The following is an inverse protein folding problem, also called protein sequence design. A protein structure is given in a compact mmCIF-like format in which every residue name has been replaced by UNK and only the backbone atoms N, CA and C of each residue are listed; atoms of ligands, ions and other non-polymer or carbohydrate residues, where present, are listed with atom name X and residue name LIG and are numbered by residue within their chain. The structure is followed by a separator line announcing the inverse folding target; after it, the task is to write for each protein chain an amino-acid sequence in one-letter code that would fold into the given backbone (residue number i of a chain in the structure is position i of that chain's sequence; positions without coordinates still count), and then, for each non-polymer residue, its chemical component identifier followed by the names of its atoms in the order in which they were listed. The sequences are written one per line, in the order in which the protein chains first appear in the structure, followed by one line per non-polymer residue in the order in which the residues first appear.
data_IF_406575193321
#
_entry.id   IF_406575193321
#
_cell.length_a   1.000
_cell.length_b   1.000
_cell.length_c   1.000
_cell.angle_alpha   90.00
_cell.angle_beta   90.00
_cell.angle_gamma   90.00
#
_symmetry.space_group_name_H-M   'P 1'
#
loop_
_entity.id
_entity.type
_entity.pdbx_description
1 polymer ?
#
# COMPACT_ATOMS: atom_id res chain seq x y z
N UNK A 1 10.30 -41.96 -61.44
CA UNK A 1 10.53 -42.37 -60.04
C UNK A 1 10.94 -41.49 -59.38
N UNK A 2 9.68 -41.06 -58.10
CA UNK A 2 10.33 -39.71 -57.42
C UNK A 2 11.42 -40.38 -56.29
N UNK A 3 12.23 -39.81 -55.76
CA UNK A 3 13.26 -40.24 -55.12
C UNK A 3 12.55 -39.78 -53.48
N UNK A 4 11.92 -40.25 -52.68
CA UNK A 4 11.57 -39.91 -51.58
C UNK A 4 12.52 -40.22 -50.44
N UNK A 5 13.39 -38.69 -50.40
CA UNK A 5 14.84 -38.56 -49.54
C UNK A 5 13.83 -38.35 -48.41
N UNK A 6 13.55 -39.29 -47.11
CA UNK A 6 13.55 -38.97 -45.96
C UNK A 6 15.09 -38.59 -45.26
N UNK A 7 15.14 -37.20 -45.45
CA UNK A 7 15.69 -36.56 -44.10
C UNK A 7 15.70 -37.44 -42.90
N UNK A 8 16.44 -38.26 -42.84
CA UNK A 8 16.43 -38.48 -40.78
C UNK A 8 17.79 -37.53 -40.35
N UNK A 9 17.02 -36.91 -39.39
CA UNK A 9 17.75 -36.67 -38.49
C UNK A 9 18.52 -37.50 -37.45
N UNK A 10 20.45 -37.35 -38.09
CA UNK A 10 21.19 -38.92 -37.82
C UNK A 10 20.75 -38.83 -35.86
N UNK A 11 19.96 -39.93 -35.13
CA UNK A 11 19.92 -39.73 -34.11
C UNK A 11 20.57 -40.88 -33.73
N UNK A 12 21.09 -41.41 -32.55
CA UNK A 12 22.19 -42.10 -31.93
C UNK A 12 23.08 -42.79 -32.59
N UNK A 13 23.58 -44.01 -33.15
CA UNK A 13 24.54 -44.84 -33.61
C UNK A 13 24.64 -44.50 -35.40
N UNK A 14 23.39 -44.07 -35.96
CA UNK A 14 23.60 -43.65 -37.18
C UNK A 14 23.59 -42.15 -37.43
N UNK A 15 24.45 -41.84 -39.03
CA UNK A 15 24.85 -40.47 -39.00
C UNK A 15 23.80 -40.20 -40.52
N UNK A 16 23.15 -38.86 -40.42
CA UNK A 16 23.07 -38.25 -41.54
C UNK A 16 22.55 -39.08 -42.86
N UNK A 17 24.06 -39.47 -43.09
CA UNK A 17 23.98 -40.24 -44.23
C UNK A 17 23.62 -41.76 -44.29
N UNK A 18 22.79 -42.06 -43.15
CA UNK A 18 22.51 -43.30 -43.14
C UNK A 18 23.58 -44.64 -42.53
N UNK A 19 24.82 -44.21 -42.41
CA UNK A 19 26.15 -44.89 -42.02
C UNK A 19 26.09 -45.29 -40.76
N UNK A 20 26.62 -46.57 -40.37
CA UNK A 20 27.05 -46.43 -38.54
C UNK A 20 28.28 -45.25 -37.79
N UNK A 21 27.86 -44.64 -36.93
CA UNK A 21 28.83 -43.78 -36.73
C UNK A 21 30.45 -44.25 -36.42
N UNK A 22 31.51 -43.86 -36.69
CA UNK A 22 32.57 -44.24 -36.03
C UNK A 22 32.96 -43.47 -34.40
N UNK A 23 33.42 -44.69 -33.50
CA UNK A 23 33.34 -44.36 -32.41
C UNK A 23 33.99 -42.22 -32.40
N UNK A 24 34.79 -41.87 -32.91
CA UNK A 24 35.36 -40.99 -33.07
C UNK A 24 34.33 -40.02 -32.85
N UNK A 25 33.46 -40.06 -33.94
CA UNK A 25 32.21 -39.09 -34.27
C UNK A 25 31.31 -39.37 -32.91
N UNK A 26 30.89 -40.31 -32.14
CA UNK A 26 30.41 -41.03 -31.14
C UNK A 26 30.98 -40.13 -30.13
N UNK A 27 32.54 -39.57 -29.86
CA UNK A 27 32.91 -39.53 -28.75
C UNK A 27 32.68 -37.40 -29.02
N UNK A 28 33.01 -37.26 -30.22
CA UNK A 28 32.82 -36.12 -30.66
C UNK A 28 31.15 -35.25 -29.85
N UNK A 29 30.34 -36.04 -30.60
CA UNK A 29 28.96 -35.88 -30.12
C UNK A 29 28.65 -35.96 -28.77
N UNK A 30 28.91 -36.87 -28.03
CA UNK A 30 29.19 -37.08 -26.28
C UNK A 30 29.64 -35.61 -25.77
N UNK A 31 30.83 -35.28 -26.26
CA UNK A 31 31.45 -34.17 -25.99
C UNK A 31 31.19 -32.58 -26.19
N UNK A 32 30.18 -32.72 -27.09
CA UNK A 32 29.01 -31.29 -27.75
C UNK A 32 28.02 -31.88 -26.72
N UNK A 33 27.40 -32.97 -26.24
CA UNK A 33 25.89 -32.53 -25.70
C UNK A 33 26.57 -32.49 -24.19
N UNK A 34 27.82 -32.66 -23.99
CA UNK A 34 28.26 -32.26 -22.12
C UNK A 34 28.62 -31.09 -22.41
N UNK A 35 29.00 -30.52 -23.37
CA UNK A 35 29.18 -28.60 -23.22
C UNK A 35 27.58 -28.24 -23.83
N UNK A 36 26.37 -28.86 -23.91
CA UNK A 36 25.31 -28.02 -24.60
C UNK A 36 24.57 -28.14 -22.65
N UNK A 37 25.13 -29.17 -22.26
CA UNK A 37 24.46 -29.31 -20.88
C UNK A 37 24.90 -28.49 -19.30
N UNK A 38 26.32 -28.39 -20.09
CA UNK A 38 26.58 -27.34 -18.65
C UNK A 38 25.99 -26.13 -19.34
N UNK A 39 25.08 -25.46 -20.04
CA UNK A 39 24.35 -24.39 -20.59
C UNK A 39 22.95 -25.03 -20.52
N UNK A 40 22.66 -25.62 -19.47
CA UNK A 40 21.14 -25.54 -19.04
C UNK A 40 21.14 -24.26 -18.40
N UNK A 41 20.11 -23.29 -18.58
CA UNK A 41 19.94 -21.79 -18.22
C UNK A 41 19.82 -22.62 -16.49
N UNK A 42 20.52 -21.97 -15.89
CA UNK A 42 20.24 -22.29 -14.25
C UNK A 42 18.56 -21.58 -14.44
N UNK A 43 17.80 -22.09 -14.35
CA UNK A 43 16.12 -21.93 -13.99
C UNK A 43 16.09 -21.43 -13.25
N UNK A 44 16.38 -19.97 -12.69
CA UNK A 44 16.86 -18.93 -11.63
C UNK A 44 15.41 -19.73 -10.58
N UNK A 45 15.33 -20.71 -9.46
CA UNK A 45 14.10 -21.24 -8.72
C UNK A 45 13.50 -20.07 -7.81
N UNK A 46 12.74 -19.70 -8.43
CA UNK A 46 11.59 -19.01 -7.77
C UNK A 46 11.21 -19.16 -6.34
N UNK A 47 12.32 -19.03 -5.21
CA UNK A 47 11.72 -18.95 -4.08
C UNK A 47 10.52 -18.56 -3.19
N UNK A 48 10.65 -18.52 -2.12
CA UNK A 48 9.68 -18.08 -1.17
C UNK A 48 9.90 -16.42 -1.11
N UNK A 49 11.38 -16.25 -0.98
CA UNK A 49 11.91 -15.02 -0.56
C UNK A 49 11.59 -14.37 -1.74
N UNK A 50 11.81 -14.56 -3.03
CA UNK A 50 11.91 -13.80 -4.61
C UNK A 50 10.32 -13.49 -4.71
N UNK A 51 9.33 -13.88 -4.41
CA UNK A 51 7.86 -13.73 -3.98
C UNK A 51 7.94 -12.62 -3.40
N UNK A 52 8.52 -12.88 -2.01
CA UNK A 52 8.20 -11.47 -0.81
C UNK A 52 9.01 -10.61 -1.39
N UNK A 53 10.19 -10.40 -1.95
CA UNK A 53 11.15 -9.59 -2.31
C UNK A 53 10.21 -8.89 -3.24
N UNK A 54 9.68 -8.99 -4.40
CA UNK A 54 8.96 -8.65 -5.53
C UNK A 54 7.47 -7.90 -5.13
N UNK A 55 6.49 -8.07 -3.86
CA UNK A 55 5.91 -7.36 -3.21
C UNK A 55 6.16 -6.67 -2.18
N UNK A 56 7.37 -6.40 -1.55
CA UNK A 56 8.04 -4.98 -1.09
C UNK A 56 7.62 -4.29 -1.47
N UNK A 57 7.95 -3.56 -2.19
CA UNK A 57 8.14 -2.25 -3.10
C UNK A 57 6.58 -1.87 -3.13
N UNK A 58 5.95 -2.39 -4.16
CA UNK A 58 4.36 -2.40 -3.96
C UNK A 58 3.46 -2.24 -2.63
N UNK A 59 4.11 -2.73 -1.58
CA UNK A 59 3.59 -2.65 -0.05
C UNK A 59 3.94 -1.62 0.55
N UNK A 60 5.33 -1.05 0.18
CA UNK A 60 5.70 0.33 0.50
C UNK A 60 5.20 1.38 -0.47
N UNK A 61 5.21 1.37 -0.99
CA UNK A 61 4.64 2.68 -2.22
C UNK A 61 2.80 2.95 -1.75
N UNK A 62 2.36 1.60 -1.53
CA UNK A 62 1.09 1.61 -1.05
C UNK A 62 0.70 2.06 0.46
N UNK A 63 1.90 2.15 0.90
CA UNK A 63 1.95 2.40 2.48
C UNK A 63 2.64 4.26 2.70
N UNK A 64 3.27 4.34 1.48
CA UNK A 64 3.39 5.95 1.43
C UNK A 64 2.46 6.64 1.39
N UNK A 65 1.69 6.22 0.23
CA UNK A 65 0.09 6.92 -0.15
C UNK A 65 -0.19 6.94 1.14
N UNK A 66 -0.88 6.32 1.65
CA UNK A 66 -1.81 5.83 2.81
C UNK A 66 -1.20 7.03 3.94
N UNK A 67 -0.16 7.03 4.28
CA UNK A 67 0.53 7.78 5.25
C UNK A 67 0.85 9.08 4.70
N UNK A 68 0.72 9.88 3.66
CA UNK A 68 0.81 10.79 3.71
C UNK A 68 -1.05 11.47 3.37
N UNK A 69 -2.03 10.86 3.45
CA UNK A 69 -3.30 11.02 3.71
C UNK A 69 -3.15 11.18 4.91
N UNK A 70 -2.94 9.77 5.93
CA UNK A 70 -3.02 10.06 7.40
C UNK A 70 -2.51 11.28 7.71
N UNK A 71 -1.20 11.89 7.17
CA UNK A 71 -0.78 12.77 7.74
C UNK A 71 -1.57 14.25 7.29
N UNK A 72 -2.07 14.12 6.08
CA UNK A 72 -3.19 15.39 5.97
C UNK A 72 -3.89 15.74 7.19
N UNK A 73 -4.85 14.31 7.44
CA UNK A 73 -6.05 14.28 8.59
C UNK A 73 -5.77 14.40 9.60
N UNK A 74 -4.06 14.06 10.52
CA UNK A 74 -3.79 14.90 11.35
C UNK A 74 -2.94 15.85 11.77
N UNK A 75 -2.35 16.65 10.63
CA UNK A 75 -2.76 18.13 10.65
C UNK A 75 -3.86 18.93 11.31
N UNK A 76 -5.22 18.46 9.95
CA UNK A 76 -6.32 18.83 10.05
C UNK A 76 -6.97 18.66 11.78
N UNK A 77 -6.53 17.10 11.79
CA UNK A 77 -7.34 17.00 13.56
C UNK A 77 -6.43 18.14 14.41
N UNK A 78 -4.97 18.22 14.48
CA UNK A 78 -4.61 19.32 15.43
C UNK A 78 -5.55 20.61 15.28
N UNK A 79 -5.42 21.06 14.31
CA UNK A 79 -6.08 22.35 13.62
C UNK A 79 -7.33 22.84 14.76
N UNK A 80 -7.91 21.73 14.18
CA UNK A 80 -9.76 21.42 14.74
C UNK A 80 -9.39 21.19 16.09
N UNK A 81 -8.33 20.63 16.90
CA UNK A 81 -8.60 20.56 18.45
C UNK A 81 -8.46 21.79 18.94
N UNK A 82 -7.23 22.64 18.18
CA UNK A 82 -7.05 24.09 18.68
C UNK A 82 -8.29 25.39 18.51
N UNK A 83 -8.48 24.90 17.30
CA UNK A 83 -9.93 25.73 17.38
C UNK A 83 -11.30 25.68 18.54
N UNK A 84 -11.53 24.01 18.40
CA UNK A 84 -12.17 23.80 19.68
C UNK A 84 -12.14 24.23 20.86
N UNK A 85 -10.82 24.47 21.48
CA UNK A 85 -10.00 24.94 22.62
C UNK A 85 -10.39 26.11 23.12
N UNK A 86 -10.29 27.26 21.71
CA UNK A 86 -10.11 28.62 21.23
C UNK A 86 -11.97 29.23 21.73
N UNK A 87 -12.45 28.59 20.91
CA UNK A 87 -14.19 28.55 20.78
C UNK A 87 -14.65 28.89 22.28
N UNK A 88 -14.15 27.33 22.78
CA UNK A 88 -14.84 27.59 24.06
C UNK A 88 -14.32 28.12 25.42
N UNK A 89 -13.10 28.57 24.98
CA UNK A 89 -12.79 29.29 26.02
C UNK A 89 -13.41 31.00 25.94
N UNK A 90 -13.65 31.22 24.38
CA UNK A 90 -14.78 32.69 23.64
C UNK A 90 -15.61 32.52 24.76
N UNK A 91 -15.94 31.09 24.41
CA UNK A 91 -17.42 30.84 25.13
C UNK A 91 -17.82 31.15 26.65
N UNK A 92 -16.95 31.03 27.16
CA UNK A 92 -16.75 31.14 28.80
C UNK A 92 -16.43 32.71 29.09
N UNK A 93 -15.43 33.24 28.26
CA UNK A 93 -15.29 34.62 28.91
C UNK A 93 -16.00 35.39 28.33
N UNK A 94 -17.20 34.91 27.27
CA UNK A 94 -18.08 35.78 27.16
C UNK A 94 -19.47 35.62 28.06
N UNK A 95 -19.31 34.59 28.44
CA UNK A 95 -20.46 34.15 29.28
C UNK A 95 -20.13 35.16 30.76
N UNK A 96 -18.65 35.37 31.21
CA UNK A 96 -17.94 36.17 32.32
C UNK A 96 -18.49 37.71 31.93
N UNK A 97 -17.82 37.86 30.35
CA UNK A 97 -18.54 39.30 30.28
C UNK A 97 -20.82 39.62 30.32
N UNK A 98 -20.87 38.91 29.79
CA UNK A 98 -22.54 38.95 29.58
C UNK A 98 -22.88 38.96 31.38
N UNK A 99 -21.67 38.41 31.98
CA UNK A 99 -22.22 38.73 33.71
C UNK A 99 -22.21 39.97 34.35
N UNK A 100 -20.37 40.63 33.78
CA UNK A 100 -19.94 41.73 34.39
C UNK A 100 -20.79 42.75 34.06
N UNK A 101 -21.60 42.66 32.57
CA UNK A 101 -22.29 43.66 31.82
C UNK A 101 -23.61 43.70 32.71
N UNK A 102 -24.18 42.65 33.37
CA UNK A 102 -25.60 42.85 34.08
C UNK A 102 -25.46 43.30 35.55
N UNK A 103 -24.16 43.15 36.32
CA UNK A 103 -23.46 43.96 37.39
C UNK A 103 -22.90 45.09 37.10
N UNK A 104 -22.99 45.45 36.37
CA UNK A 104 -22.41 47.25 36.04
C UNK A 104 -20.94 47.14 36.26
N UNK A 105 -19.73 45.52 36.32
CA UNK A 105 -18.55 45.94 36.64
C UNK A 105 -17.85 46.75 35.49
N UNK A 106 -17.23 47.74 35.56
CA UNK A 106 -16.94 47.96 34.56
C UNK A 106 -15.09 47.67 34.72
N UNK A 107 -14.48 47.11 35.18
CA UNK A 107 -12.80 47.07 35.35
C UNK A 107 -13.39 45.31 34.77
N UNK A 108 -14.29 44.87 34.98
CA UNK A 108 -14.55 42.88 34.65
C UNK A 108 -14.98 43.22 33.51
N UNK A 109 -16.12 43.85 32.90
CA UNK A 109 -16.04 44.62 31.54
C UNK A 109 -14.80 45.00 30.47
N UNK A 110 -14.17 45.79 31.17
CA UNK A 110 -12.72 45.50 30.37
C UNK A 110 -11.89 44.95 29.93
N UNK A 111 -11.68 43.82 31.29
CA UNK A 111 -10.26 42.58 31.38
C UNK A 111 -11.24 41.78 30.42
N UNK A 112 -12.17 41.33 30.33
CA UNK A 112 -13.20 40.37 29.48
C UNK A 112 -13.21 40.70 28.44
N UNK A 113 -12.97 41.93 27.64
CA UNK A 113 -12.89 42.57 26.16
C UNK A 113 -11.90 42.14 25.76
N UNK A 114 -10.72 42.41 26.90
CA UNK A 114 -9.43 42.34 26.64
C UNK A 114 -9.05 41.03 25.81
N UNK A 115 -9.38 40.07 26.94
CA UNK A 115 -9.29 38.95 27.11
C UNK A 115 -10.02 38.22 25.82
N UNK A 116 -11.31 38.29 25.42
CA UNK A 116 -12.10 38.07 24.36
C UNK A 116 -11.20 38.59 22.75
N UNK A 117 -10.64 39.92 22.79
CA UNK A 117 -9.76 40.34 21.61
C UNK A 117 -8.79 39.07 21.24
N UNK A 118 -7.75 38.66 22.17
CA UNK A 118 -6.73 38.50 22.59
C UNK A 118 -7.02 37.19 21.84
N UNK A 119 -8.12 35.97 22.40
CA UNK A 119 -8.89 34.96 21.83
C UNK A 119 -8.83 35.26 20.39
N UNK A 120 -9.79 35.99 19.68
CA UNK A 120 -9.92 36.65 19.04
C UNK A 120 -9.13 36.45 17.59
N UNK A 121 -8.22 37.08 17.98
CA UNK A 121 -6.16 37.31 17.46
C UNK A 121 -6.01 35.80 17.06
N UNK A 122 -6.06 35.09 18.37
CA UNK A 122 -4.98 33.77 17.96
C UNK A 122 -5.95 32.83 17.14
N UNK A 123 -7.65 33.11 17.45
CA UNK A 123 -8.18 32.40 16.52
C UNK A 123 -8.37 32.86 15.23
N UNK A 124 -8.09 34.12 14.72
CA UNK A 124 -7.46 34.53 13.52
C UNK A 124 -6.27 34.19 12.93
N UNK A 125 -5.35 33.95 13.23
CA UNK A 125 -4.30 33.66 13.69
C UNK A 125 -4.05 32.14 12.71
N UNK A 126 -4.91 30.75 13.84
CA UNK A 126 -5.02 29.88 13.77
C UNK A 126 -6.01 29.56 12.16
N UNK A 127 -7.01 30.41 11.92
CA UNK A 127 -7.86 30.21 10.73
C UNK A 127 -7.20 30.65 9.34
N UNK A 128 -5.84 31.55 9.36
CA UNK A 128 -4.64 32.07 8.06
C UNK A 128 -4.10 30.86 7.95
N UNK A 129 -3.86 29.79 9.11
CA UNK A 129 -2.74 28.91 9.34
C UNK A 129 -3.84 27.92 8.95
N UNK A 130 -4.59 27.49 9.06
CA UNK A 130 -5.30 26.78 8.21
C UNK A 130 -5.99 27.06 7.13
N UNK A 131 -5.83 27.57 6.59
CA UNK A 131 -5.96 27.86 5.06
C UNK A 131 -4.75 28.23 4.15
N UNK A 132 -3.30 28.40 4.74
CA UNK A 132 -2.58 27.54 4.24
C UNK A 132 -2.14 26.51 3.75
N UNK A 133 -2.86 25.72 5.73
CA UNK A 133 -2.48 24.38 5.59
C UNK A 133 -3.02 23.40 4.30
N UNK A 134 -4.26 24.42 4.18
CA UNK A 134 -5.35 23.27 3.19
C UNK A 134 -4.94 23.91 1.79
N UNK A 135 -4.13 24.86 1.52
CA UNK A 135 -3.53 25.22 0.12
C UNK A 135 -2.01 24.18 0.09
N UNK A 136 -1.33 24.18 0.82
CA UNK A 136 0.18 23.14 0.69
C UNK A 136 -0.79 21.82 0.66
N UNK A 137 -1.86 21.25 1.43
CA UNK A 137 -2.16 20.15 1.23
C UNK A 137 -3.15 19.63 0.46
N UNK A 138 -3.36 20.26 -1.02
CA UNK A 138 -4.24 20.78 -2.07
C UNK A 138 -4.05 19.66 -3.17
N UNK A 139 -3.18 18.37 -3.10
CA UNK A 139 -2.47 17.55 -3.83
C UNK A 139 -3.24 16.02 -3.57
N UNK A 140 -3.12 16.35 -1.82
CA UNK A 140 -3.25 15.07 -0.68
C UNK A 140 -4.72 15.17 -0.82
N UNK A 141 -5.71 15.94 -1.32
CA UNK A 141 -6.79 15.55 -0.97
C UNK A 141 -7.90 15.02 -1.31
N UNK A 142 -7.95 14.47 -2.78
CA UNK A 142 -8.09 13.55 -3.51
C UNK A 142 -7.29 12.30 -3.55
N UNK A 143 -7.06 11.57 -3.13
CA UNK A 143 -6.03 10.60 -3.50
C UNK A 143 -7.01 9.37 -3.96
N UNK A 144 -6.06 8.47 -5.11
CA UNK A 144 -6.81 7.31 -5.48
C UNK A 144 -5.83 5.96 -4.60
N UNK A 145 -5.82 5.51 -3.93
CA UNK A 145 -5.15 4.37 -3.34
C UNK A 145 -5.14 3.26 -3.96
N UNK A 146 -3.92 3.17 -4.81
CA UNK A 146 -3.48 2.61 -6.21
C UNK A 146 -2.53 1.13 -5.74
N UNK A 147 -3.30 0.27 -5.92
CA UNK A 147 -2.40 -0.94 -5.93
C UNK A 147 -1.84 -1.76 -6.89
N UNK A 148 -0.77 -1.63 -7.63
CA UNK A 148 -0.25 -1.84 -9.41
C UNK A 148 -1.17 -0.91 -9.82
N UNK A 149 -1.96 -1.59 -11.00
CA UNK A 149 -2.95 -0.99 -11.90
C UNK A 149 -3.75 -0.80 -11.56
N UNK A 150 -4.39 -1.24 -10.14
CA UNK A 150 -5.68 -1.67 -9.68
C UNK A 150 -5.91 -0.95 -8.51
N UNK A 151 -7.17 0.27 -9.00
CA UNK A 151 -7.67 1.04 -8.01
C UNK A 151 -8.35 0.62 -7.12
N UNK A 152 -8.08 0.48 -5.66
CA UNK A 152 -8.58 -0.03 -4.36
C UNK A 152 -9.44 0.74 -3.65
N UNK A 153 -9.31 2.21 -3.62
CA UNK A 153 -9.77 3.27 -3.53
C UNK A 153 -10.19 5.01 -3.27
N UNK A 154 -10.72 5.37 -3.50
CA UNK A 154 -10.32 6.61 -3.49
C UNK A 154 -10.84 7.67 -1.72
N UNK A 155 -9.95 8.10 -1.31
CA UNK A 155 -9.97 8.95 -0.20
C UNK A 155 -10.00 9.99 -0.09
N UNK A 156 -11.29 11.32 -0.06
CA UNK A 156 -11.00 11.99 0.17
C UNK A 156 -10.72 12.85 1.37
N UNK A 157 -9.90 13.90 1.79
CA UNK A 157 -9.70 14.51 2.78
C UNK A 157 -10.27 16.15 2.99
N UNK A 158 -11.52 16.17 3.49
CA UNK A 158 -12.15 17.62 3.14
C UNK A 158 -11.48 18.25 3.75
N UNK A 159 -11.47 19.92 3.14
CA UNK A 159 -11.23 20.98 3.80
C UNK A 159 -11.53 20.96 5.19
N UNK A 160 -10.76 21.79 5.66
CA UNK A 160 -11.11 22.35 7.13
C UNK A 160 -11.44 23.34 7.21
N UNK A 161 -12.70 24.16 7.45
CA UNK A 161 -12.70 25.51 7.76
C UNK A 161 -12.95 26.27 9.38
N UNK A 162 -12.29 27.08 9.57
CA UNK A 162 -12.53 27.69 10.86
C UNK A 162 -13.34 28.82 10.57
N UNK A 163 -14.38 29.38 10.97
CA UNK A 163 -14.90 30.93 10.70
C UNK A 163 -13.68 31.93 11.63
N UNK A 164 -13.13 32.86 11.02
CA UNK A 164 -13.11 34.10 11.71
C UNK A 164 -14.19 35.24 11.99
N UNK A 165 -14.83 35.18 13.00
CA UNK A 165 -15.35 36.01 13.26
C UNK A 165 -14.88 38.09 13.83
N UNK A 166 -15.18 38.37 12.71
CA UNK A 166 -14.94 40.00 12.76
C UNK A 166 -15.46 41.27 14.05
N UNK A 167 -16.59 40.58 14.73
CA UNK A 167 -16.82 41.07 15.43
C UNK A 167 -15.83 41.29 16.62
N UNK A 168 -15.66 42.38 16.71
CA UNK A 168 -14.64 43.16 18.21
C UNK A 168 -14.99 42.83 19.02
N UNK A 169 -14.65 42.66 20.22
CA UNK A 169 -15.03 42.65 21.61
C UNK A 169 -15.79 43.94 22.25
N UNK A 170 -15.38 44.66 21.37
CA UNK A 170 -15.59 46.12 21.69
C UNK A 170 -17.17 46.57 21.66
N UNK A 171 -17.44 46.12 20.44
CA UNK A 171 -19.18 45.66 19.72
C UNK A 171 -20.14 45.32 20.56
N UNK A 172 -19.52 44.49 21.94
CA UNK A 172 -20.45 43.69 22.48
C UNK A 172 -20.89 44.98 23.49
N UNK A 173 -22.11 45.35 23.47
CA UNK A 173 -22.56 47.01 24.65
C UNK A 173 -23.11 46.14 25.41
N UNK A 174 -23.88 45.24 25.27
CA UNK A 174 -24.95 45.05 25.94
C UNK A 174 -25.30 43.20 25.90
N UNK A 175 -26.11 42.61 27.08
CA UNK A 175 -25.95 41.39 27.33
C UNK A 175 -26.83 40.28 26.47
N UNK A 176 -27.67 41.51 25.33
CA UNK A 176 -28.08 40.89 24.17
C UNK A 176 -27.24 40.70 22.86
N UNK A 177 -26.20 41.54 22.90
CA UNK A 177 -24.87 41.50 21.81
C UNK A 177 -24.20 39.95 22.11
N UNK A 178 -23.87 39.67 23.74
CA UNK A 178 -23.08 38.83 24.12
C UNK A 178 -23.67 37.73 23.86
N UNK A 179 -25.30 37.46 23.94
CA UNK A 179 -25.92 36.21 23.65
C UNK A 179 -25.87 36.02 22.12
N UNK A 180 -26.04 37.18 21.38
CA UNK A 180 -25.97 36.42 19.95
C UNK A 180 -24.69 35.95 19.77
N UNK A 181 -23.40 36.53 20.46
CA UNK A 181 -22.19 36.16 20.24
C UNK A 181 -21.97 34.58 20.78
N UNK A 182 -22.41 34.49 21.50
CA UNK A 182 -22.33 33.05 22.22
C UNK A 182 -23.08 32.06 21.35
N UNK A 183 -24.14 32.19 21.04
CA UNK A 183 -25.00 31.31 20.26
C UNK A 183 -23.90 31.00 18.57
N UNK A 184 -23.59 32.12 17.78
CA UNK A 184 -22.84 32.03 17.09
C UNK A 184 -21.61 31.08 17.22
N UNK A 185 -20.72 31.58 18.25
CA UNK A 185 -20.09 30.75 18.82
C UNK A 185 -20.22 28.88 19.17
N UNK A 186 -21.30 28.65 20.03
CA UNK A 186 -21.97 27.52 19.65
C UNK A 186 -21.86 26.57 18.74
N UNK A 187 -22.90 27.45 17.16
CA UNK A 187 -22.65 27.11 16.30
C UNK A 187 -21.46 26.66 15.25
N UNK A 188 -20.63 27.05 15.55
CA UNK A 188 -19.03 27.15 15.20
C UNK A 188 -18.83 25.68 15.93
N UNK A 189 -18.94 26.36 17.28
CA UNK A 189 -18.46 24.70 17.99
C UNK A 189 -19.02 23.16 16.99
N UNK A 190 -20.18 23.51 17.19
CA UNK A 190 -20.70 22.18 16.60
C UNK A 190 -20.38 21.71 14.82
N UNK A 191 -20.24 23.23 14.45
CA UNK A 191 -19.06 22.80 12.87
C UNK A 191 -17.79 22.21 13.33
N UNK A 192 -16.96 22.46 13.80
CA UNK A 192 -15.76 22.33 14.59
C UNK A 192 -16.00 20.78 15.00
N UNK A 193 -16.81 20.12 15.28
CA UNK A 193 -16.86 19.01 16.04
C UNK A 193 -17.41 18.30 14.83
N UNK A 194 -18.51 18.43 14.22
CA UNK A 194 -18.38 17.79 12.82
C UNK A 194 -17.56 17.39 11.67
N UNK A 195 -16.85 18.74 11.30
CA UNK A 195 -15.51 17.68 10.98
C UNK A 195 -14.21 17.60 11.64
N UNK A 196 -14.11 17.60 12.63
CA UNK A 196 -13.44 16.37 13.44
C UNK A 196 -14.12 15.18 13.07
N UNK A 197 -15.05 14.92 13.43
CA UNK A 197 -15.78 13.67 13.27
C UNK A 197 -15.50 13.53 11.78
N UNK A 198 -16.13 13.88 10.54
CA UNK A 198 -15.41 13.94 9.36
C UNK A 198 -13.97 13.40 8.99
N UNK A 199 -13.00 13.75 9.51
CA UNK A 199 -11.43 13.43 9.70
C UNK A 199 -11.56 12.41 10.54
N UNK A 200 -12.47 11.86 11.43
CA UNK A 200 -11.92 10.44 12.30
C UNK A 200 -12.33 9.52 11.52
N UNK A 201 -13.81 9.79 10.55
CA UNK A 201 -14.14 8.65 9.51
C UNK A 201 -13.13 8.39 8.38
N UNK A 202 -13.08 9.59 7.50
CA UNK A 202 -11.91 9.51 6.81
C UNK A 202 -10.23 8.61 7.07
N UNK A 203 -9.98 9.18 8.27
CA UNK A 203 -8.87 7.85 9.26
C UNK A 203 -9.51 6.81 8.98
N UNK A 204 -10.60 6.02 9.14
CA UNK A 204 -11.42 4.73 9.76
C UNK A 204 -11.04 4.42 8.28
N UNK A 205 -11.56 4.82 7.34
CA UNK A 205 -11.72 4.60 5.74
C UNK A 205 -9.67 4.42 4.92
N UNK A 206 -9.31 5.21 5.57
CA UNK A 206 -8.08 4.58 4.96
C UNK A 206 -7.26 3.10 5.76
N UNK A 207 -7.60 3.45 6.84
CA UNK A 207 -7.06 1.93 7.84
C UNK A 207 -7.82 0.71 7.11
N UNK A 208 -9.13 0.80 7.03
CA UNK A 208 -9.88 -0.35 6.22
C UNK A 208 -9.40 -0.64 4.76
N UNK A 209 -9.24 0.20 3.89
CA UNK A 209 -8.34 0.17 2.65
C UNK A 209 -6.94 -0.67 2.71
N UNK A 210 -6.17 0.38 4.21
CA UNK A 210 -4.77 -0.57 4.18
C UNK A 210 -5.16 -1.90 4.46
N UNK A 211 -6.17 -2.46 5.10
CA UNK A 211 -5.91 -3.44 6.02
C UNK A 211 -6.48 -4.84 4.85
N UNK A 212 -7.41 -3.60 3.78
CA UNK A 212 -7.27 -4.71 2.51
C UNK A 212 -6.70 -5.39 1.43
N UNK A 213 -5.71 -4.09 1.67
CA UNK A 213 -4.62 -4.38 0.40
C UNK A 213 -3.59 -5.18 1.36
N UNK A 214 -3.29 -5.21 2.23
CA UNK A 214 -2.24 -5.98 3.38
C UNK A 214 -3.13 -7.32 3.05
N UNK A 215 -4.17 -7.79 3.72
CA UNK A 215 -4.99 -8.91 3.25
C UNK A 215 -4.68 -9.63 2.06
N UNK A 216 -5.01 -8.73 1.20
CA UNK A 216 -4.82 -9.26 -0.40
C UNK A 216 -3.40 -9.60 -1.28
N UNK A 217 -2.23 -8.77 -1.07
CA UNK A 217 -0.90 -9.11 -0.48
C UNK A 217 -0.20 -10.17 -0.24
N UNK A 218 -1.08 -10.14 1.16
CA UNK A 218 -0.66 -11.43 2.12
C UNK A 218 -1.23 -12.44 0.75
N UNK A 219 -2.62 -12.77 0.83
CA UNK A 219 -3.08 -13.92 0.16
C UNK A 219 -2.45 -14.26 -1.21
N UNK A 220 -1.68 -13.21 -2.03
CA UNK A 220 -1.10 -13.18 -3.27
C UNK A 220 0.10 -13.68 -3.08
N UNK A 221 0.90 -13.21 -2.01
CA UNK A 221 1.87 -14.02 -1.44
C UNK A 221 1.90 -15.69 -1.62
N UNK A 222 0.95 -15.77 -0.33
CA UNK A 222 1.04 -17.41 -0.28
C UNK A 222 0.10 -18.43 -1.18
N UNK A 223 -0.17 -17.78 -1.99
CA UNK A 223 -0.76 -18.56 -3.20
C UNK A 223 0.61 -19.43 -3.96
N UNK A 224 1.44 -17.50 -3.93
CA UNK A 224 2.14 -17.76 -5.33
C UNK A 224 3.31 -18.82 -4.58
N UNK A 225 3.86 -18.79 -3.23
CA UNK A 225 4.42 -19.26 -2.53
C UNK A 225 3.96 -21.09 -2.81
N UNK A 226 2.74 -21.34 -2.34
CA UNK A 226 2.70 -23.00 -2.27
C UNK A 226 2.04 -23.15 -3.64
N UNK A 227 1.90 -22.27 -4.86
CA UNK A 227 2.23 -22.70 -6.39
C UNK A 227 3.68 -23.11 -6.68
N UNK A 228 4.40 -22.38 -6.41
CA UNK A 228 5.94 -22.87 -6.55
C UNK A 228 6.26 -23.81 -5.94
N UNK A 229 5.95 -24.03 -4.29
CA UNK A 229 6.15 -25.33 -3.98
C UNK A 229 5.50 -26.83 -4.79
N UNK A 230 4.50 -26.40 -5.30
CA UNK A 230 3.66 -28.09 -5.70
C UNK A 230 4.33 -27.99 -6.87
N UNK A 231 4.98 -26.88 -7.83
CA UNK A 231 5.84 -27.09 -9.48
C UNK A 231 7.02 -27.56 -8.55
N UNK A 232 7.47 -27.16 -7.95
CA UNK A 232 9.16 -27.98 -7.22
C UNK A 232 8.84 -29.30 -7.12
N UNK A 233 7.45 -30.08 -6.25
CA UNK A 233 7.29 -31.83 -5.44
C UNK A 233 6.98 -32.05 -7.17
N UNK A 234 6.27 -31.53 -8.30
CA UNK A 234 5.59 -31.88 -9.00
C UNK A 234 7.38 -32.38 -9.97
N UNK A 235 7.92 -31.53 -9.88
CA UNK A 235 9.10 -31.85 -10.79
C UNK A 235 10.73 -32.40 -10.33
N UNK A 236 10.93 -32.72 -8.76
CA UNK A 236 11.45 -33.46 -8.03
C UNK A 236 10.97 -35.08 -8.22
N UNK A 237 9.01 -35.04 -8.05
CA UNK A 237 8.82 -36.40 -8.47
C UNK A 237 9.05 -36.85 -9.87
N UNK A 238 9.00 -36.24 -11.18
CA UNK A 238 8.97 -36.28 -11.88
C UNK A 238 10.71 -36.59 -12.37
N UNK A 239 11.62 -36.18 -12.05
CA UNK A 239 13.08 -36.01 -11.86
C UNK A 239 13.36 -37.86 -11.06
N UNK A 240 12.99 -37.60 -10.12
CA UNK A 240 12.78 -39.29 -8.94
C UNK A 240 12.17 -40.45 -10.16
N UNK A 241 11.00 -39.98 -10.77
CA UNK A 241 10.57 -41.00 -11.84
C UNK A 241 11.09 -41.23 -13.03
N UNK A 242 12.05 -40.00 -13.45
CA UNK A 242 12.76 -40.82 -14.75
C UNK A 242 14.69 -41.08 -13.93
N UNK A 243 14.43 -41.25 -13.05
CA UNK A 243 16.07 -41.53 -12.72
C UNK A 243 15.49 -42.93 -12.23
N UNK A 244 14.69 -43.28 -11.38
CA UNK A 244 14.35 -44.72 -11.42
C UNK A 244 13.81 -45.21 -12.70
N UNK A 245 13.55 -45.35 -13.85
CA UNK A 245 13.02 -45.41 -14.54
C UNK A 245 14.07 -45.69 -15.28
N UNK A 246 15.02 -44.95 -15.79
CA UNK A 246 16.81 -45.34 -16.20
C UNK A 246 17.38 -46.17 -15.33
N UNK A 247 17.36 -46.12 -14.20
CA UNK A 247 17.88 -47.32 -13.48
C UNK A 247 17.23 -48.57 -14.19
N UNK A 248 16.17 -48.79 -13.97
CA UNK A 248 15.26 -50.17 -14.21
C UNK A 248 15.90 -50.45 -15.37
N UNK A 249 15.91 -49.73 -16.42
CA UNK A 249 16.26 -49.87 -18.31
C UNK A 249 18.47 -50.46 -18.11
N UNK A 250 18.46 -49.41 -17.44
CA UNK A 250 19.64 -49.69 -17.29
C UNK A 250 20.01 -51.57 -16.77
N UNK A 251 19.25 -51.67 -15.43
CA UNK A 251 19.16 -53.23 -14.73
C UNK A 251 18.65 -54.23 -15.79
N UNK A 252 17.21 -53.79 -16.66
CA UNK A 252 17.24 -54.62 -18.00
C UNK A 252 18.05 -54.78 -18.79
N UNK A 253 18.72 -54.21 -19.36
CA UNK A 253 20.08 -54.46 -20.72
C UNK A 253 21.05 -55.08 -20.22
N UNK A 254 20.98 -54.52 -18.74
CA UNK A 254 22.69 -55.36 -17.87
C UNK A 254 22.09 -57.16 -18.21
N UNK A 255 21.07 -57.27 -17.05
CA UNK A 255 20.62 -58.75 -17.46
C UNK A 255 20.51 -59.58 -18.50
N UNK A 256 20.13 -58.25 -19.60
CA UNK A 256 19.73 -59.28 -20.86
C UNK A 256 20.81 -59.68 -21.45
N UNK A 257 21.86 -58.93 -21.29
CA UNK A 257 23.08 -58.69 -22.23
C UNK A 257 23.69 -59.75 -21.28
N UNK A 258 23.70 -60.33 -20.41
CA UNK A 258 24.08 -60.76 -19.31
C UNK A 258 23.56 -62.31 -19.38
N UNK A 259 22.63 -62.75 -19.92
CA UNK A 259 21.65 -63.78 -20.16
C UNK A 259 21.89 -64.42 -21.52
N UNK A 260 21.91 -63.17 -22.27
CA UNK A 260 22.15 -64.05 -23.96
C UNK A 260 24.08 -64.26 -24.11
N UNK A 261 24.50 -63.56 -23.59
CA UNK A 261 25.82 -64.30 -23.09
C UNK A 261 26.21 -65.75 -22.51
N UNK A 262 25.23 -66.01 -21.40
CA UNK A 262 25.18 -67.02 -20.87
C UNK A 262 24.21 -68.21 -21.68
N UNK A 263 23.54 -67.71 -23.11
CA UNK A 263 22.84 -69.40 -23.53
C UNK A 263 23.53 -69.10 -25.11
N UNK A 264 24.65 -68.30 -25.47
CA UNK A 264 25.50 -68.45 -26.47
C UNK A 264 26.73 -69.64 -26.06
#
# INVERSE_FOLDING_TARGET
MEDSGIKGIGQGFISAKGQLKSKREIQVEDAKQAQTQSKAKETEIVTGDKVSNALAPVRTRFNEQANEVISAVNVNSQNLKEAQKLTKQQIETAKELKSALKDKDTEAIALKREELNKLAEQREALARQVKQDNAEQSDLRRRNLSFGNEQKGVVEVKEVKIQSRSTAADDLKNSGDVNDFIEGLKTELQSVKDQQQAQKDTKTQVKGVLQEVDATLNSIESDSIRSIDEAVKRTSKLAEDLSSSSQALVNNLSVSSVQKLLSS
#
